data_IF_149859070892
#
_entry.id   IF_149859070892
#
_cell.length_a   1.000
_cell.length_b   1.000
_cell.length_c   1.000
_cell.angle_alpha   90.00
_cell.angle_beta   90.00
_cell.angle_gamma   90.00
#
_symmetry.space_group_name_H-M   'P 1'
#
loop_
_entity.id
_entity.type
_entity.pdbx_description
1 polymer ?
#
# COMPACT_ATOMS: atom_id res chain seq x y z
N UNK A 1 -14.99 -26.31 8.96
CA UNK A 1 -13.77 -26.11 7.65
C UNK A 1 -13.27 -24.81 7.66
N UNK A 2 -11.46 -24.36 7.41
CA UNK A 2 -10.79 -23.59 7.15
C UNK A 2 -11.02 -23.23 6.16
N UNK A 3 -10.96 -21.53 6.00
CA UNK A 3 -11.28 -20.98 4.53
C UNK A 3 -9.94 -20.42 4.26
N UNK A 4 -9.38 -19.99 3.51
CA UNK A 4 -8.18 -19.24 3.33
C UNK A 4 -8.49 -18.02 2.85
N UNK A 5 -8.26 -16.77 3.25
CA UNK A 5 -8.16 -15.81 2.46
C UNK A 5 -6.89 -15.14 1.78
N UNK A 6 -6.90 -15.12 0.59
CA UNK A 6 -5.17 -13.99 -0.08
C UNK A 6 -6.62 -13.11 -0.49
N UNK A 7 -5.55 -11.85 -0.32
CA UNK A 7 -5.50 -10.88 -0.81
C UNK A 7 -4.35 -10.14 -1.28
N UNK A 8 -4.00 -10.16 -2.60
CA UNK A 8 -3.17 -9.76 -3.52
C UNK A 8 -3.22 -8.11 -3.74
N UNK A 9 -2.01 -7.71 -3.59
CA UNK A 9 -2.86 -5.94 -3.77
C UNK A 9 -1.08 -5.11 -4.83
N UNK A 10 -1.45 -4.54 -5.32
CA UNK A 10 -0.64 -3.72 -6.79
C UNK A 10 -1.21 -3.00 -7.58
N UNK A 11 -0.25 -1.74 -8.37
CA UNK A 11 -0.43 -0.90 -8.45
C UNK A 11 -0.25 0.20 -7.48
N UNK A 12 -0.62 1.19 -7.63
CA UNK A 12 -0.26 2.63 -6.91
C UNK A 12 -0.91 2.71 -5.81
N UNK A 13 0.20 2.15 -4.68
CA UNK A 13 -0.60 1.52 -3.28
C UNK A 13 0.85 1.65 -2.51
N UNK A 14 0.32 2.46 -1.12
CA UNK A 14 1.35 2.89 0.00
C UNK A 14 0.63 1.99 1.04
N UNK A 15 1.47 1.16 1.83
CA UNK A 15 1.02 -0.42 3.15
C UNK A 15 1.80 -0.08 4.25
N UNK A 16 1.26 0.08 5.42
CA UNK A 16 2.08 0.06 6.57
C UNK A 16 1.38 -0.59 7.74
N UNK A 17 1.60 -1.07 8.91
CA UNK A 17 1.35 -1.43 10.12
C UNK A 17 0.74 -0.03 11.03
N UNK A 18 -0.36 0.12 11.51
CA UNK A 18 -0.86 1.02 12.56
C UNK A 18 -1.85 0.53 13.05
N UNK A 19 -2.06 0.66 14.54
CA UNK A 19 -3.12 0.15 15.45
C UNK A 19 -2.98 -1.11 15.45
N UNK A 20 -2.58 -1.76 15.10
CA UNK A 20 -3.01 -3.52 14.84
C UNK A 20 -3.28 -4.07 13.54
N UNK A 21 -3.77 -3.32 12.39
CA UNK A 21 -4.22 -3.25 11.30
C UNK A 21 -2.95 -2.69 9.50
N UNK A 22 -3.35 -3.24 8.97
CA UNK A 22 -2.56 -3.07 7.59
C UNK A 22 -3.41 -2.05 6.94
N UNK A 23 -2.65 -0.98 6.68
CA UNK A 23 -3.34 -0.29 6.52
C UNK A 23 -2.88 0.03 4.56
N UNK A 24 -3.47 0.17 4.07
CA UNK A 24 -3.60 0.02 2.04
C UNK A 24 -4.01 1.43 1.71
N UNK A 25 -3.42 2.20 1.26
CA UNK A 25 -3.95 3.28 0.70
C UNK A 25 -3.39 3.47 -0.65
N UNK A 26 -4.59 3.51 -1.34
CA UNK A 26 -4.08 3.53 -2.81
C UNK A 26 -4.53 5.08 -2.93
N UNK A 27 -3.31 5.52 -3.99
CA UNK A 27 -3.48 7.10 -4.71
C UNK A 27 -4.65 6.70 -5.76
N UNK A 28 -5.60 7.69 -5.88
CA UNK A 28 -6.37 7.70 -6.72
C UNK A 28 -6.52 9.26 -8.10
N UNK A 29 -6.89 8.97 -9.18
CA UNK A 29 -7.16 10.20 -9.87
C UNK A 29 -8.11 9.50 -11.00
N UNK A 30 -7.87 10.18 -12.05
CA UNK A 30 -8.22 10.12 -13.63
C UNK A 30 -8.17 8.79 -14.17
N UNK A 31 -6.23 8.33 -14.18
CA UNK A 31 -5.83 7.17 -14.54
C UNK A 31 -5.53 6.16 -13.65
N UNK A 32 -5.69 6.48 -12.19
CA UNK A 32 -5.48 5.42 -10.57
C UNK A 32 -6.70 4.92 -10.42
N UNK A 33 -7.63 4.05 -10.57
CA UNK A 33 -8.59 3.12 -9.91
C UNK A 33 -8.55 1.93 -9.46
N UNK A 34 -8.90 2.23 -8.36
CA UNK A 34 -8.60 0.77 -7.68
C UNK A 34 -10.03 -0.25 -7.67
N UNK A 35 -9.25 -1.45 -8.48
CA UNK A 35 -10.50 -2.49 -9.09
C UNK A 35 -10.17 -3.64 -8.21
N UNK A 36 -11.56 -4.28 -7.83
CA UNK A 36 -11.52 -5.76 -6.98
C UNK A 36 -12.02 -6.62 -7.54
N UNK A 37 -10.99 -7.62 -8.14
CA UNK A 37 -11.22 -8.58 -8.47
C UNK A 37 -11.47 -10.16 -7.71
N UNK A 38 -12.80 -11.06 -7.81
CA UNK A 38 -12.93 -12.17 -7.14
C UNK A 38 -12.42 -13.39 -7.88
N UNK A 39 -11.16 -14.13 -7.63
CA UNK A 39 -10.71 -15.44 -8.53
C UNK A 39 -10.18 -15.30 -9.73
N UNK A 40 -9.41 -14.01 -9.92
CA UNK A 40 -8.99 -14.04 -11.35
C UNK A 40 -10.53 -13.57 -12.80
N UNK A 41 -11.44 -12.89 -12.60
CA UNK A 41 -12.78 -12.34 -13.53
C UNK A 41 -12.04 -11.60 -14.41
N UNK A 42 -12.50 -10.97 -16.03
CA UNK A 42 -11.73 -10.87 -16.77
C UNK A 42 -12.43 -9.24 -16.51
N UNK A 43 -13.25 -8.87 -15.73
CA UNK A 43 -13.96 -7.72 -15.15
C UNK A 43 -13.45 -7.59 -13.70
N UNK A 44 -13.29 -6.19 -13.62
CA UNK A 44 -13.54 -5.81 -11.61
C UNK A 44 -15.02 -6.28 -11.36
N UNK A 45 -15.10 -6.93 -9.21
CA UNK A 45 -16.13 -7.07 -9.07
C UNK A 45 -17.05 -5.67 -8.41
N UNK A 46 -15.87 -4.49 -8.43
CA UNK A 46 -16.35 -3.33 -7.88
C UNK A 46 -14.81 -2.48 -8.49
N UNK A 47 -15.44 -1.06 -8.45
CA UNK A 47 -14.29 -0.09 -8.26
C UNK A 47 -14.53 0.34 -7.22
N UNK A 48 -13.30 0.98 -6.59
CA UNK A 48 -13.42 1.58 -5.36
C UNK A 48 -12.89 2.84 -5.61
N UNK A 49 -13.15 3.81 -5.12
CA UNK A 49 -13.32 5.43 -5.40
C UNK A 49 -14.12 6.38 -6.70
N UNK A 50 -15.35 7.16 -6.14
CA UNK A 50 -15.69 8.07 -7.11
C UNK A 50 -14.39 9.13 -7.04
N UNK A 51 -14.14 9.63 -8.13
CA UNK A 51 -13.21 10.81 -8.26
C UNK A 51 -13.33 11.71 -7.79
N UNK A 52 -14.10 11.67 -6.41
CA UNK A 52 -14.30 13.25 -5.94
C UNK A 52 -13.88 13.42 -4.44
N UNK A 53 -13.39 12.20 -3.92
CA UNK A 53 -13.11 12.23 -2.53
C UNK A 53 -12.72 11.18 -2.00
N UNK A 54 -11.36 11.36 -0.88
CA UNK A 54 -11.19 10.58 0.03
C UNK A 54 -12.04 9.67 0.69
N UNK A 55 -11.68 8.20 0.25
CA UNK A 55 -12.63 7.45 1.08
C UNK A 55 -12.17 6.50 2.14
N UNK A 56 -12.15 6.09 3.43
CA UNK A 56 -12.02 5.42 4.35
C UNK A 56 -12.90 3.88 4.10
N UNK A 57 -12.22 3.06 4.29
CA UNK A 57 -12.38 1.87 4.13
C UNK A 57 -12.41 0.73 5.42
N UNK A 58 -12.89 -0.52 5.83
CA UNK A 58 -11.95 -1.19 6.61
C UNK A 58 -12.96 -2.60 5.76
N UNK A 59 -11.71 -3.53 6.09
CA UNK A 59 -12.04 -5.09 5.49
C UNK A 59 -12.56 -5.71 7.09
N UNK A 60 -14.11 -6.27 6.73
CA UNK A 60 -14.60 -7.11 8.04
C UNK A 60 -14.69 -8.65 7.55
N UNK A 61 -13.98 -9.58 8.49
CA UNK A 61 -14.50 -10.74 8.12
C UNK A 61 -15.60 -10.75 9.10
N UNK A 62 -16.95 -11.55 8.51
CA UNK A 62 -17.80 -12.05 9.03
C UNK A 62 -17.79 -13.55 9.92
N UNK A 63 -17.36 -14.10 10.94
CA UNK A 63 -17.21 -15.22 11.60
C UNK A 63 -15.95 -14.98 12.04
N UNK A 64 -15.57 -16.09 13.03
CA UNK A 64 -14.37 -16.41 13.83
C UNK A 64 -12.97 -16.40 12.99
N UNK A 65 -12.44 -15.12 12.42
CA UNK A 65 -11.18 -15.71 11.66
C UNK A 65 -9.91 -15.87 12.57
N UNK A 66 -8.50 -16.71 12.27
CA UNK A 66 -7.38 -17.55 12.70
C UNK A 66 -6.32 -16.13 12.01
N UNK A 67 -5.64 -15.27 12.80
CA UNK A 67 -5.03 -14.50 12.33
C UNK A 67 -3.80 -14.07 13.26
N UNK A 68 -2.93 -14.84 12.16
CA UNK A 68 -1.24 -14.81 13.00
C UNK A 68 -0.80 -13.52 12.62
N UNK A 69 0.00 -12.75 12.80
CA UNK A 69 0.66 -11.80 12.52
C UNK A 69 1.94 -12.53 12.26
N UNK A 70 2.22 -12.55 10.98
CA UNK A 70 3.98 -13.04 10.43
C UNK A 70 4.65 -12.89 9.08
N UNK A 71 5.85 -12.83 9.07
CA UNK A 71 6.45 -12.56 7.70
C UNK A 71 6.13 -13.82 6.33
N UNK A 72 5.37 -13.58 5.28
CA UNK A 72 5.77 -14.41 4.31
C UNK A 72 6.83 -14.23 3.49
N UNK A 73 7.12 -14.86 2.12
CA UNK A 73 8.11 -14.67 1.46
C UNK A 73 8.44 -13.81 0.81
N UNK A 74 9.38 -12.93 0.50
CA UNK A 74 9.91 -11.83 -0.03
C UNK A 74 9.53 -10.60 1.44
N UNK A 75 9.22 -10.83 1.75
CA UNK A 75 8.86 -9.69 2.98
C UNK A 75 9.71 -8.64 3.33
N UNK A 76 11.26 -9.02 2.96
CA UNK A 76 12.20 -7.94 3.16
C UNK A 76 12.21 -6.84 1.87
N UNK A 77 11.24 -7.56 1.02
CA UNK A 77 11.47 -6.64 -0.52
C UNK A 77 10.31 -5.46 -0.43
N UNK A 78 9.79 -5.17 0.99
CA UNK A 78 8.42 -4.85 0.98
C UNK A 78 8.78 -3.55 1.78
N UNK A 79 8.41 -2.26 1.55
CA UNK A 79 8.78 -1.13 2.13
C UNK A 79 8.40 -0.57 2.99
N UNK A 80 8.80 -0.41 4.18
CA UNK A 80 7.93 -0.10 5.61
C UNK A 80 7.80 1.93 6.03
N UNK A 81 6.98 2.13 5.35
CA UNK A 81 6.64 3.76 6.07
C UNK A 81 7.18 4.18 7.83
N UNK A 82 6.54 2.76 8.37
CA UNK A 82 7.09 3.25 10.05
C UNK A 82 8.20 2.45 10.25
N UNK A 83 9.23 2.36 9.35
CA UNK A 83 10.66 1.94 9.95
C UNK A 83 11.72 3.01 10.74
N UNK A 84 12.89 2.40 11.38
CA UNK A 84 13.33 3.53 11.92
C UNK A 84 14.06 4.55 11.17
N UNK A 85 14.08 3.92 9.78
CA UNK A 85 15.47 4.18 9.52
C UNK A 85 14.28 5.02 8.08
N UNK A 86 13.01 5.77 8.24
CA UNK A 86 11.71 5.89 7.67
C UNK A 86 11.62 7.30 8.51
N UNK A 87 10.72 6.86 9.22
CA UNK A 87 9.52 8.03 9.77
C UNK A 87 9.98 7.22 11.45
N UNK A 88 9.62 6.12 11.40
CA UNK A 88 9.57 5.38 12.81
C UNK A 88 8.27 5.41 13.60
N UNK A 89 8.38 5.17 14.98
CA UNK A 89 7.31 5.80 16.06
C UNK A 89 7.97 6.66 17.02
N UNK A 90 7.19 7.36 18.08
CA UNK A 90 7.21 8.10 19.08
C UNK A 90 7.90 7.01 20.44
N UNK A 91 7.92 7.57 21.10
CA UNK A 91 8.78 6.78 22.49
C UNK A 91 7.77 5.97 23.05
N UNK A 92 6.16 6.15 22.81
CA UNK A 92 5.20 5.45 23.60
C UNK A 92 4.78 4.68 22.11
N UNK A 93 6.00 3.84 21.64
CA UNK A 93 5.55 3.19 20.32
C UNK A 93 4.20 3.48 19.17
N UNK A 94 3.92 4.87 19.42
CA UNK A 94 2.94 5.24 18.06
C UNK A 94 3.62 5.53 16.75
N UNK A 95 3.18 5.14 15.59
CA UNK A 95 3.88 6.16 14.36
C UNK A 95 3.95 7.74 14.56
N UNK A 96 4.84 7.85 13.55
CA UNK A 96 5.47 9.57 13.86
C UNK A 96 4.23 9.66 12.81
N UNK A 97 3.97 9.18 11.66
CA UNK A 97 2.66 9.30 10.19
C UNK A 97 1.95 9.96 10.91
N UNK A 98 1.41 11.64 10.15
CA UNK A 98 0.11 12.12 10.61
C UNK A 98 -0.89 11.99 9.57
N UNK A 99 -1.81 11.59 9.23
CA UNK A 99 -2.34 11.43 8.14
C UNK A 99 -3.64 12.70 7.82
N UNK A 100 -3.69 13.18 6.77
CA UNK A 100 -4.01 14.60 6.16
C UNK A 100 -5.27 14.13 5.46
N UNK A 101 -6.59 14.54 5.72
CA UNK A 101 -7.91 13.87 5.67
C UNK A 101 -8.13 14.69 4.03
N UNK A 102 -7.27 15.55 4.05
CA UNK A 102 -7.67 16.43 2.89
C UNK A 102 -6.23 17.05 2.39
N UNK A 103 -5.99 16.15 1.86
CA UNK A 103 -4.41 16.12 0.90
C UNK A 103 -4.31 17.26 0.02
N UNK A 104 -3.18 17.97 -0.27
CA UNK A 104 -3.35 19.13 -1.13
C UNK A 104 -3.33 18.99 -2.82
N UNK A 105 -3.35 19.33 -3.34
CA UNK A 105 -3.36 19.41 -4.86
C UNK A 105 -3.86 18.39 -5.43
N UNK A 106 -5.56 18.15 -4.60
CA UNK A 106 -6.74 18.08 -5.24
C UNK A 106 -6.34 16.27 -5.77
N UNK A 107 -5.03 15.63 -4.47
CA UNK A 107 -4.89 14.29 -5.07
C UNK A 107 -6.19 13.82 -4.23
N UNK A 108 -6.79 12.40 -4.36
CA UNK A 108 -7.12 11.69 -3.71
C UNK A 108 -7.06 10.24 -3.53
N UNK A 109 -7.55 9.84 -2.62
CA UNK A 109 -7.07 8.00 -1.97
C UNK A 109 -8.13 7.72 -1.58
N UNK A 110 -8.05 5.80 -1.77
CA UNK A 110 -8.76 5.26 -0.74
C UNK A 110 -8.31 4.71 0.19
N UNK A 111 -8.48 4.77 1.31
CA UNK A 111 -7.47 4.11 2.70
C UNK A 111 -8.33 2.75 3.13
N UNK A 112 -7.88 1.57 2.93
CA UNK A 112 -8.62 0.35 3.29
C UNK A 112 -7.92 -0.01 4.55
N UNK A 113 -8.67 -0.93 5.71
CA UNK A 113 -8.05 -1.12 6.75
C UNK A 113 -7.97 -2.50 6.41
N UNK A 114 -7.05 -3.01 6.59
CA UNK A 114 -7.22 -4.63 6.63
C UNK A 114 -6.55 -5.53 7.83
N UNK A 115 -7.58 -6.28 8.32
CA UNK A 115 -6.87 -7.14 9.92
C UNK A 115 -5.67 -7.82 9.56
N UNK A 116 -4.87 -8.04 10.32
CA UNK A 116 -3.56 -8.49 10.42
C UNK A 116 -3.49 -10.01 9.95
N UNK A 117 -2.76 -10.29 9.53
CA UNK A 117 -2.40 -11.79 9.00
C UNK A 117 -0.77 -12.12 8.50
N UNK A 118 -0.62 -13.29 7.40
CA UNK A 118 0.82 -13.51 6.82
C UNK A 118 0.89 -12.57 5.87
N UNK A 119 1.38 -11.66 5.94
CA UNK A 119 2.10 -10.51 4.59
C UNK A 119 3.18 -11.12 4.18
N UNK A 120 3.65 -10.67 2.80
CA UNK A 120 4.56 -11.16 1.98
C UNK A 120 4.73 -10.70 0.47
N UNK A 121 5.75 -10.40 0.01
CA UNK A 121 6.26 -9.64 -0.72
C UNK A 121 6.48 -11.08 -2.38
N UNK A 122 5.85 -10.61 -3.54
CA UNK A 122 5.66 -10.88 -4.61
C UNK A 122 6.41 -10.23 -5.91
N UNK A 123 6.75 -11.09 -7.04
CA UNK A 123 7.31 -10.54 -8.26
C UNK A 123 8.12 -8.93 -8.04
N UNK A 124 9.81 -9.66 -7.11
CA UNK A 124 11.07 -8.54 -6.77
C UNK A 124 11.34 -7.54 -8.17
N UNK A 125 11.10 -6.39 -8.37
CA UNK A 125 11.86 -5.28 -9.12
C UNK A 125 12.97 -5.11 -9.10
N UNK A 126 14.15 -4.73 -9.43
CA UNK A 126 15.40 -3.82 -9.17
C UNK A 126 14.57 -2.19 -9.18
N UNK A 127 13.89 -2.37 -8.30
CA UNK A 127 13.72 -0.70 -7.99
C UNK A 127 14.03 -0.20 -6.92
N UNK A 128 14.16 1.15 -6.74
CA UNK A 128 15.05 2.22 -5.85
C UNK A 128 14.14 3.19 -5.23
N UNK A 129 14.13 3.28 -3.89
CA UNK A 129 14.02 4.21 -3.11
C UNK A 129 14.62 5.76 -2.52
N UNK A 130 14.17 6.74 -2.39
CA UNK A 130 15.11 7.31 -2.59
C UNK A 130 14.57 8.59 -1.25
N UNK A 131 15.73 8.92 -0.31
CA UNK A 131 15.31 9.22 1.10
C UNK A 131 16.10 10.99 0.76
N UNK A 132 14.80 11.63 0.09
CA UNK A 132 14.89 13.41 0.20
C UNK A 132 14.62 14.17 1.96
N UNK A 133 16.14 14.17 2.26
CA UNK A 133 16.22 14.77 3.45
C UNK A 133 16.08 16.59 3.79
N UNK A 134 15.72 17.30 4.19
CA UNK A 134 15.21 18.57 3.45
C UNK A 134 16.39 19.42 4.04
N UNK A 135 17.68 18.80 4.79
CA UNK A 135 18.96 19.71 4.59
C UNK A 135 19.96 18.85 4.04
N UNK A 136 19.33 17.52 3.35
CA UNK A 136 20.77 16.37 2.70
C UNK A 136 20.97 16.29 1.45
N UNK A 137 21.63 15.79 1.16
CA UNK A 137 22.12 15.09 -0.34
C UNK A 137 20.70 14.03 -0.62
N UNK A 138 20.22 13.93 -1.31
CA UNK A 138 19.04 12.61 -1.34
C UNK A 138 20.12 11.46 -1.55
N UNK A 139 19.51 10.64 -0.82
CA UNK A 139 19.88 9.14 -0.82
C UNK A 139 19.62 8.33 -0.96
N UNK A 140 19.55 7.51 -2.23
CA UNK A 140 19.51 6.34 -3.07
C UNK A 140 19.37 5.11 -2.29
N UNK A 141 18.53 4.78 -2.01
CA UNK A 141 18.20 3.27 -1.64
C UNK A 141 17.69 2.23 -2.20
N UNK A 142 18.99 1.01 -2.78
CA UNK A 142 18.56 0.03 -3.90
C UNK A 142 18.40 -0.95 -3.12
N UNK A 143 16.93 -2.06 -2.82
CA UNK A 143 16.68 -2.73 -2.90
C UNK A 143 15.57 -3.28 -3.29
N UNK A 144 15.83 -4.18 -3.90
CA UNK A 144 14.57 -5.27 -4.73
C UNK A 144 13.34 -5.12 -3.81
N UNK A 145 12.03 -4.12 -4.54
CA UNK A 145 10.90 -3.94 -4.48
C UNK A 145 9.99 -5.03 -4.83
N UNK A 146 9.22 -6.04 -4.04
CA UNK A 146 7.82 -6.48 -4.39
C UNK A 146 7.13 -5.74 -5.28
N UNK A 147 6.72 -6.40 -6.38
CA UNK A 147 5.59 -5.51 -7.60
C UNK A 147 3.53 -6.04 -7.24
N UNK A 148 3.81 -6.73 -6.68
CA UNK A 148 2.70 -7.26 -5.70
C UNK A 148 2.55 -7.81 -4.12
N UNK A 149 1.77 -7.10 -3.15
CA UNK A 149 1.37 -7.74 -2.04
C UNK A 149 0.76 -8.92 -2.00
N UNK A 150 1.49 -9.95 -0.83
CA UNK A 150 0.42 -11.07 -0.57
C UNK A 150 -0.17 -11.02 0.37
N UNK A 151 -1.28 -10.49 1.64
CA UNK A 151 -1.36 -11.16 2.54
C UNK A 151 -2.80 -11.66 2.45
N UNK A 152 -2.32 -12.65 3.85
CA UNK A 152 -3.19 -14.40 4.20
C UNK A 152 -3.58 -14.39 5.31
N UNK A 153 -4.80 -15.00 5.46
CA UNK A 153 -5.25 -15.42 6.68
C UNK A 153 -6.60 -16.12 6.67
N UNK A 154 -6.92 -17.07 7.77
CA UNK A 154 -7.71 -17.81 7.26
C UNK A 154 -9.64 -17.83 8.16
N UNK A 155 -10.49 -17.98 7.90
CA UNK A 155 -11.88 -17.84 8.42
C UNK A 155 -12.48 -19.67 8.54
N UNK A 156 -13.16 -19.37 9.85
CA UNK A 156 -13.50 -20.71 9.77
C UNK A 156 -15.32 -20.75 9.63
N UNK A 157 -15.71 -21.76 9.30
CA UNK A 157 -17.06 -22.62 9.20
C UNK A 157 -18.16 -20.73 8.08
N UNK A 158 -18.15 -21.18 7.04
CA UNK A 158 -19.01 -20.28 5.81
C UNK A 158 -18.63 -19.11 6.29
N UNK A 159 -17.43 -18.77 5.86
CA UNK A 159 -16.59 -17.62 6.49
C UNK A 159 -17.04 -16.67 5.00
N UNK A 160 -17.49 -15.54 5.31
CA UNK A 160 -17.47 -14.04 4.71
C UNK A 160 -16.70 -13.43 4.51
N UNK A 161 -16.05 -12.62 3.76
CA UNK A 161 -15.09 -11.20 4.09
C UNK A 161 -16.12 -9.91 3.57
N UNK A 162 -15.79 -8.99 3.85
CA UNK A 162 -16.74 -7.72 3.53
C UNK A 162 -15.86 -5.95 3.26
N UNK A 163 -15.86 -5.06 2.13
CA UNK A 163 -15.45 -4.59 3.04
C UNK A 163 -16.75 -3.52 3.32
N UNK A 164 -16.52 -2.41 4.23
CA UNK A 164 -17.27 -1.56 4.88
C UNK A 164 -17.05 -0.19 4.40
N UNK A 165 -17.88 0.98 4.27
CA UNK A 165 -17.02 2.15 4.01
C UNK A 165 -17.26 2.48 6.11
N UNK A 166 -16.20 3.49 6.46
CA UNK A 166 -15.44 3.96 7.60
C UNK A 166 -16.29 5.53 8.17
N UNK A 167 -17.69 5.36 7.54
CA UNK A 167 -18.72 6.31 7.85
C UNK A 167 -19.38 5.75 9.14
N UNK A 168 -20.94 7.08 9.62
CA UNK A 168 -21.48 6.44 10.99
C UNK A 168 -22.50 5.23 10.69
N UNK A 169 -22.68 5.13 9.35
CA UNK A 169 -23.74 4.02 8.76
C UNK A 169 -23.17 2.54 9.00
N UNK A 170 -21.73 2.34 8.15
CA UNK A 170 -20.95 1.24 8.73
C UNK A 170 -21.09 0.61 6.90
N UNK A 171 -21.93 1.30 6.05
CA UNK A 171 -22.35 0.62 5.28
C UNK A 171 -21.56 -0.71 4.44
N UNK A 172 -22.22 -1.83 4.23
CA UNK A 172 -21.01 -2.71 3.30
C UNK A 172 -21.16 -2.36 1.55
N UNK A 173 -19.94 -2.10 1.22
CA UNK A 173 -19.89 -1.98 -0.08
C UNK A 173 -20.01 -2.81 -0.77
N UNK A 174 -19.22 -4.34 -0.71
CA UNK A 174 -18.95 -5.59 -1.64
C UNK A 174 -18.84 -6.28 -0.21
N UNK A 175 -19.34 -7.41 -0.39
CA UNK A 175 -18.74 -9.02 0.08
C UNK A 175 -18.57 -9.71 -0.94
N UNK A 176 -17.93 -10.96 0.01
CA UNK A 176 -17.44 -12.39 -0.93
C UNK A 176 -17.36 -13.36 0.47
N UNK A 177 -18.12 -14.34 -0.01
CA UNK A 177 -18.56 -15.44 0.36
C UNK A 177 -17.13 -16.56 -0.19
N UNK A 178 -16.79 -17.20 0.89
CA UNK A 178 -16.36 -18.95 0.00
C UNK A 178 -17.32 -19.68 -0.64
N UNK A 179 -16.85 -19.84 -1.66
CA UNK A 179 -17.58 -21.06 -3.06
C UNK A 179 -18.34 -22.67 -2.30
N UNK A 180 -18.91 -23.32 -2.50
CA UNK A 180 -19.06 -24.86 -2.09
C UNK A 180 -17.72 -25.34 -2.44
N UNK A 181 -16.53 -25.01 -2.85
CA UNK A 181 -15.52 -25.72 -3.25
C UNK A 181 -14.00 -24.96 -3.02
N UNK A 182 -13.97 -24.10 -2.20
CA UNK A 182 -12.54 -23.22 -2.10
C UNK A 182 -13.07 -21.88 -1.35
N UNK A 183 -11.74 -21.59 -1.51
CA UNK A 183 -10.44 -20.29 -0.44
C UNK A 183 -11.34 -18.85 -1.00
N UNK A 184 -11.00 -18.13 -0.68
CA UNK A 184 -11.42 -16.58 -1.22
C UNK A 184 -9.63 -15.77 -1.69
N UNK A 185 -10.22 -15.54 -2.84
CA UNK A 185 -8.85 -14.86 -3.40
C UNK A 185 -9.69 -13.34 -4.41
N UNK A 186 -8.81 -12.49 -3.52
CA UNK A 186 -9.07 -11.09 -3.96
C UNK A 186 -7.59 -10.43 -4.35
N UNK A 187 -8.07 -9.50 -5.75
CA UNK A 187 -6.72 -8.78 -6.31
C UNK A 187 -7.38 -7.46 -6.00
N UNK A 188 -6.37 -6.59 -5.52
CA UNK A 188 -6.86 -5.32 -5.62
C UNK A 188 -5.70 -4.51 -6.84
N UNK A 189 -6.11 -4.03 -7.91
CA UNK A 189 -4.94 -3.35 -8.93
C UNK A 189 -5.43 -1.77 -8.84
N UNK A 190 -4.30 -1.25 -8.46
CA UNK A 190 -4.38 0.50 -8.76
C UNK A 190 -3.42 0.56 -9.55
N UNK A 191 -3.22 -0.13 -11.16
CA UNK A 191 -2.25 0.16 -11.75
C UNK A 191 -2.63 0.92 -13.00
N UNK A 192 -2.13 2.18 -13.43
CA UNK A 192 -2.65 3.35 -14.66
C UNK A 192 -2.34 2.67 -15.58
N UNK A 193 -0.88 1.71 -16.17
CA UNK A 193 -0.29 1.21 -17.40
C UNK A 193 0.55 2.62 -17.87
N UNK A 194 0.55 3.57 -17.11
CA UNK A 194 1.03 4.65 -17.86
C UNK A 194 2.58 5.30 -17.27
N UNK A 195 3.38 5.71 -18.06
CA UNK A 195 4.33 6.28 -17.10
C UNK A 195 4.66 7.61 -16.85
N UNK A 196 5.29 7.09 -15.23
CA UNK A 196 5.14 8.19 -13.81
C UNK A 196 6.00 9.17 -14.84
N UNK A 197 5.92 10.32 -13.75
CA UNK A 197 6.91 11.35 -13.54
C UNK A 197 7.42 11.63 -12.07
N UNK A 198 7.79 12.44 -11.80
CA UNK A 198 9.20 12.39 -10.49
C UNK A 198 7.88 13.77 -9.58
N UNK A 199 7.37 14.26 -10.20
CA UNK A 199 6.60 14.90 -9.47
C UNK A 199 5.02 13.82 -9.08
N UNK A 200 4.55 13.32 -9.43
CA UNK A 200 3.64 12.36 -9.45
C UNK A 200 3.73 11.57 -8.03
N UNK A 201 4.98 10.94 -8.20
CA UNK A 201 5.86 10.34 -6.73
C UNK A 201 5.60 10.88 -5.51
N UNK A 202 6.59 12.07 -5.93
CA UNK A 202 6.20 13.31 -4.62
C UNK A 202 4.82 13.34 -3.93
N UNK A 203 3.80 13.51 -4.64
CA UNK A 203 2.34 13.67 -4.27
C UNK A 203 1.58 12.55 -3.97
N UNK A 204 2.47 11.53 -3.88
CA UNK A 204 1.62 10.30 -3.01
C UNK A 204 1.71 10.37 -1.89
N UNK A 205 2.17 11.07 -1.02
CA UNK A 205 2.85 11.87 0.14
C UNK A 205 1.58 12.85 0.72
N UNK A 206 0.85 13.57 -0.02
CA UNK A 206 0.19 14.41 0.09
C UNK A 206 -0.60 14.36 1.26
N UNK A 207 -1.30 13.08 1.62
CA UNK A 207 -2.06 12.91 2.38
C UNK A 207 -1.30 12.32 3.95
N UNK A 208 -0.28 12.28 4.08
CA UNK A 208 0.80 11.81 5.16
C UNK A 208 1.98 12.92 5.61
N UNK A 209 2.10 12.76 6.70
CA UNK A 209 3.79 13.94 6.89
C UNK A 209 3.97 13.46 8.45
N UNK A 210 5.64 13.51 8.27
CA UNK A 210 6.07 13.35 9.73
C UNK A 210 6.25 14.30 10.79
N UNK A 211 5.92 13.44 12.75
CA UNK A 211 5.81 14.37 13.34
C UNK A 211 7.52 14.27 14.11
N UNK A 212 8.00 13.94 13.49
CA UNK A 212 9.41 13.55 14.30
C UNK A 212 10.37 14.72 13.99
N UNK A 213 10.38 14.77 12.93
CA UNK A 213 11.58 15.89 12.45
C UNK A 213 11.11 17.03 11.68
N UNK A 214 11.98 18.14 11.70
CA UNK A 214 11.94 19.78 11.59
C UNK A 214 12.08 20.17 10.33
N UNK A 215 10.88 20.73 9.94
CA UNK A 215 9.77 21.22 10.51
C UNK A 215 9.18 20.59 10.26
N UNK A 216 8.02 20.14 11.79
CA UNK A 216 7.20 18.74 11.92
C UNK A 216 5.94 19.08 10.77
N UNK A 217 5.60 18.06 10.36
CA UNK A 217 5.03 18.18 9.14
C UNK A 217 5.84 17.75 7.61
N UNK A 218 6.95 17.81 7.66
CA UNK A 218 7.44 18.05 6.09
C UNK A 218 7.41 16.68 5.86
N UNK A 219 7.26 16.28 4.32
CA UNK A 219 7.45 14.99 3.90
C UNK A 219 8.49 14.35 3.69
N UNK A 220 9.13 13.57 3.87
CA UNK A 220 10.62 12.52 3.40
C UNK A 220 9.42 11.27 2.39
N UNK A 221 10.69 11.14 1.42
CA UNK A 221 11.14 10.01 0.76
C UNK A 221 10.35 10.40 -0.50
N UNK A 222 10.41 9.82 -1.60
CA UNK A 222 10.48 9.41 -3.16
C UNK A 222 10.59 8.09 -3.53
N UNK A 223 9.98 7.80 -4.34
CA UNK A 223 9.81 5.82 -4.71
C UNK A 223 10.27 6.10 -5.92
N UNK A 224 10.93 5.69 -6.35
CA UNK A 224 11.47 5.52 -8.17
C UNK A 224 12.33 4.50 -8.75
N UNK A 225 11.39 4.27 -10.05
CA UNK A 225 12.44 2.82 -10.76
C UNK A 225 13.36 3.76 -11.33
N UNK A 226 14.57 2.88 -11.12
CA UNK A 226 16.16 3.32 -11.59
C UNK A 226 16.17 2.74 -13.30
N UNK A 227 16.20 3.65 -13.76
CA UNK A 227 16.42 3.48 -15.48
C UNK A 227 17.19 1.97 -15.64
N UNK A 228 17.31 1.32 -16.34
CA UNK A 228 17.96 0.16 -16.78
C UNK A 228 19.47 0.50 -17.32
N UNK A 229 19.38 1.98 -17.94
CA UNK A 229 20.31 2.21 -18.52
C UNK A 229 21.31 3.58 -17.50
N UNK A 230 21.29 3.93 -15.69
CA UNK A 230 21.94 4.91 -15.53
C UNK A 230 22.23 3.86 -14.06
N UNK A 231 23.17 3.35 -14.72
CA UNK A 231 24.25 2.35 -13.42
C UNK A 231 25.05 3.63 -12.81
N UNK A 232 26.28 3.72 -12.18
CA UNK A 232 26.88 4.37 -11.06
C UNK A 232 27.31 5.89 -11.42
N UNK A 233 26.88 6.67 -11.22
CA UNK A 233 27.21 8.32 -11.29
C UNK A 233 26.54 9.16 -12.13
N UNK A 234 24.82 8.63 -12.76
CA UNK A 234 23.76 9.50 -13.47
C UNK A 234 23.29 10.54 -11.76
N UNK A 235 22.98 11.65 -12.15
CA UNK A 235 22.16 12.69 -11.69
C UNK A 235 20.94 11.82 -11.35
N UNK A 236 20.99 12.31 -10.03
CA UNK A 236 19.06 11.28 -9.40
C UNK A 236 17.78 11.52 -10.40
N UNK A 237 18.01 12.97 -10.63
CA UNK A 237 16.60 13.64 -11.53
C UNK A 237 16.62 12.30 -13.09
N UNK A 238 17.69 12.25 -13.24
CA UNK A 238 17.98 11.12 -14.42
C UNK A 238 17.16 10.04 -14.19
N UNK A 239 18.00 9.36 -13.35
CA UNK A 239 17.61 7.80 -13.07
C UNK A 239 16.38 7.77 -12.74
N UNK A 240 15.38 8.61 -11.87
CA UNK A 240 13.96 8.39 -12.15
C UNK A 240 13.05 8.82 -12.93
N UNK A 241 14.06 9.19 -14.15
CA UNK A 241 12.87 8.99 -15.09
C UNK A 241 13.00 7.77 -16.27
N UNK A 242 12.44 6.80 -15.33
CA UNK A 242 12.35 5.34 -16.02
C UNK A 242 11.49 5.47 -16.89
N UNK A 243 11.38 5.30 -18.26
CA UNK A 243 10.56 5.78 -19.82
C UNK A 243 9.77 4.15 -19.46
N UNK A 244 10.55 2.89 -19.11
CA UNK A 244 10.28 1.62 -18.69
C UNK A 244 8.73 1.75 -18.07
N UNK A 245 7.60 1.91 -18.28
CA UNK A 245 6.77 2.55 -17.17
C UNK A 245 6.38 1.37 -16.39
N UNK A 246 6.44 2.26 -14.97
CA UNK A 246 5.21 2.31 -14.25
C UNK A 246 5.50 3.81 -12.86
N UNK A 247 4.07 3.89 -13.22
CA UNK A 247 4.07 4.98 -11.93
C UNK A 247 3.94 4.04 -10.28
N UNK A 248 3.72 3.05 -10.45
CA UNK A 248 3.80 2.22 -9.36
C UNK A 248 5.26 2.16 -8.13
N UNK A 249 5.22 2.57 -6.82
CA UNK A 249 5.85 1.99 -5.80
C UNK A 249 5.17 0.81 -5.56
N UNK A 250 5.11 -0.20 -5.06
CA UNK A 250 4.08 -1.16 -4.14
C UNK A 250 5.23 -1.25 -2.86
N UNK A 251 4.79 -0.23 -2.06
CA UNK A 251 5.19 -0.05 -0.47
C UNK A 251 4.53 -0.61 0.14
N UNK A 252 5.17 -1.53 1.65
CA UNK A 252 4.44 -2.16 2.34
C UNK A 252 5.44 -2.63 3.76
N UNK A 253 5.13 -3.04 4.83
CA UNK A 253 5.50 -2.62 6.16
C UNK A 253 5.99 -4.20 6.50
N UNK A 254 6.98 -4.86 7.07
CA UNK A 254 8.18 -4.58 7.77
C UNK A 254 7.74 -4.10 9.47
N UNK A 255 7.41 -4.85 10.21
CA UNK A 255 6.61 -4.33 11.38
C UNK A 255 7.37 -4.09 12.23
N UNK A 256 8.11 -3.22 13.15
CA UNK A 256 8.33 -3.06 14.29
C UNK A 256 8.91 -4.41 15.47
N UNK A 257 10.10 -4.63 15.60
CA UNK A 257 10.87 -5.69 16.72
C UNK A 257 10.40 -5.53 17.68
N UNK A 258 9.84 -6.31 18.48
CA UNK A 258 9.26 -6.72 19.84
C UNK A 258 9.48 -5.25 20.93
#
# INVERSE_FOLDING_TARGET
MTIAVTIDIGGDVIIYEKNRVWNIVFITDKDHMVKVYNNGPTKPDIELADANRPTKLYFKPTGAATMTRSHGRGYDSILNLNDSDLHGSDAMGKSNLNEMPTPAGGRQYVHLEIPIGVLGGESPAPDYWIAEYPHGVPTAHGHAVAKLARLTFSLNDGGRVAIHERDENGREVMSWAASKAGDIHLLFDNDCHLPGNRNDFLNYYDWVTDKSGFPPGTRKFIAGKLHSKFAKGAPLDEKMMGRDGNCDPVVIDPPPGP
#
